data_IF_080118737161
#
_entry.id   IF_080118737161
#
_cell.length_a   1.000
_cell.length_b   1.000
_cell.length_c   1.000
_cell.angle_alpha   90.00
_cell.angle_beta   90.00
_cell.angle_gamma   90.00
#
_symmetry.space_group_name_H-M   'P 1'
#
loop_
_entity.id
_entity.type
_entity.pdbx_description
1 polymer ?
#
# COMPACT_ATOMS: atom_id res chain seq x y z
N UNK A 1 -18.97 42.01 -25.70
CA UNK A 1 -19.15 41.06 -24.75
C UNK A 1 -18.43 39.94 -25.66
N UNK A 2 -17.09 39.40 -24.81
CA UNK A 2 -16.77 38.52 -25.33
C UNK A 2 -16.64 36.93 -24.26
N UNK A 3 -17.36 36.04 -24.16
CA UNK A 3 -17.57 34.96 -23.11
C UNK A 3 -16.50 34.51 -23.73
N UNK A 4 -14.97 34.19 -22.48
CA UNK A 4 -14.01 33.07 -22.83
C UNK A 4 -14.70 31.99 -22.17
N UNK A 5 -14.53 31.06 -23.30
CA UNK A 5 -14.86 29.70 -22.70
C UNK A 5 -13.08 28.91 -22.26
N UNK A 6 -13.38 29.32 -20.86
CA UNK A 6 -12.23 28.34 -19.88
C UNK A 6 -12.22 27.01 -20.03
N UNK A 7 -10.98 26.63 -21.12
CA UNK A 7 -10.92 24.87 -21.26
C UNK A 7 -10.34 24.48 -19.88
N UNK A 8 -11.14 23.58 -19.21
CA UNK A 8 -11.02 23.28 -18.32
C UNK A 8 -9.73 22.00 -18.64
N UNK A 9 -7.68 22.58 -18.26
CA UNK A 9 -7.01 21.09 -18.51
C UNK A 9 -6.91 20.53 -16.85
N UNK A 10 -7.72 19.27 -17.38
CA UNK A 10 -7.86 17.81 -16.95
C UNK A 10 -6.06 17.75 -16.36
N UNK A 11 -5.32 17.65 -15.38
CA UNK A 11 -4.22 17.08 -14.84
C UNK A 11 -3.91 15.65 -14.98
N UNK A 12 -3.55 15.05 -15.10
CA UNK A 12 -3.59 13.14 -14.69
C UNK A 12 -3.21 13.41 -13.42
N UNK A 13 -3.30 13.07 -12.19
CA UNK A 13 -2.61 12.63 -11.15
C UNK A 13 -2.49 10.97 -10.67
N UNK A 14 -1.03 10.28 -10.64
CA UNK A 14 -1.52 9.10 -9.79
C UNK A 14 -1.99 9.34 -8.25
N UNK A 15 -2.58 8.31 -7.31
CA UNK A 15 -2.16 8.25 -6.06
C UNK A 15 -1.63 7.27 -5.35
N UNK A 16 -1.43 5.90 -6.39
CA UNK A 16 -0.40 5.03 -5.88
C UNK A 16 0.23 4.65 -6.71
N UNK A 17 1.26 4.04 -6.37
CA UNK A 17 2.56 3.16 -6.83
C UNK A 17 2.55 1.48 -6.37
N UNK A 18 2.68 0.82 -7.22
CA UNK A 18 3.29 -1.03 -5.96
C UNK A 18 4.87 -0.64 -6.75
N UNK A 19 5.35 -1.36 -5.71
CA UNK A 19 6.99 -1.31 -5.97
C UNK A 19 7.36 -2.83 -5.17
N UNK A 20 8.18 -2.85 -5.86
CA UNK A 20 8.80 -4.81 -5.54
C UNK A 20 10.03 -4.44 -5.38
N UNK A 21 11.13 -5.92 -5.74
CA UNK A 21 12.58 -5.95 -5.74
C UNK A 21 13.42 -6.23 -3.95
N UNK A 22 12.59 -5.69 -3.24
CA UNK A 22 13.48 -5.10 -1.78
C UNK A 22 12.94 -6.56 -0.97
N UNK A 23 11.92 -7.12 -1.60
CA UNK A 23 11.46 -8.41 -0.99
C UNK A 23 11.66 -8.61 0.63
N UNK A 24 11.30 -7.32 0.93
CA UNK A 24 11.24 -7.19 2.74
C UNK A 24 9.46 -7.12 3.12
N UNK A 25 9.32 -7.36 4.21
CA UNK A 25 7.86 -6.87 4.99
C UNK A 25 8.23 -6.00 5.40
N UNK A 26 7.70 -4.80 4.84
CA UNK A 26 7.84 -3.08 5.26
C UNK A 26 6.41 -2.71 5.83
N UNK A 27 6.55 -1.91 6.83
CA UNK A 27 5.81 -1.36 7.65
C UNK A 27 5.24 0.17 7.21
N UNK A 28 6.26 0.39 6.06
CA UNK A 28 6.44 2.01 5.73
C UNK A 28 5.39 2.21 4.47
N UNK A 29 4.91 3.46 5.34
CA UNK A 29 4.00 4.13 4.13
C UNK A 29 4.73 5.05 3.60
N UNK A 30 5.61 5.44 2.26
CA UNK A 30 6.05 6.34 1.70
C UNK A 30 5.21 7.47 1.22
N UNK A 31 4.96 8.66 2.03
CA UNK A 31 4.06 9.35 0.96
C UNK A 31 5.19 10.58 0.54
N UNK A 32 4.90 10.64 -1.31
CA UNK A 32 6.00 10.98 -2.09
C UNK A 32 6.38 12.77 -1.78
N UNK A 33 5.22 13.33 -1.22
CA UNK A 33 5.26 14.90 -0.82
C UNK A 33 5.14 15.28 0.54
N UNK A 34 5.96 15.13 1.35
CA UNK A 34 6.03 15.57 2.54
C UNK A 34 5.02 16.87 3.30
N UNK A 35 5.08 17.50 2.35
CA UNK A 35 4.15 18.73 2.82
C UNK A 35 3.13 18.60 2.98
N UNK A 36 2.49 19.29 4.10
CA UNK A 36 0.96 19.23 4.31
C UNK A 36 -0.25 20.02 3.23
N UNK A 37 0.30 20.20 1.68
CA UNK A 37 -0.36 20.44 0.85
C UNK A 37 0.07 19.62 -0.29
N UNK A 38 1.01 18.43 -0.10
CA UNK A 38 1.65 18.00 -1.46
C UNK A 38 0.57 17.07 -2.33
N UNK A 39 1.48 16.51 -3.36
CA UNK A 39 0.70 15.19 -4.10
C UNK A 39 1.07 14.18 -3.11
N UNK A 40 -0.30 13.71 -2.52
CA UNK A 40 -0.07 12.60 -2.17
C UNK A 40 0.02 11.10 -2.64
N UNK A 41 0.89 10.37 -3.20
CA UNK A 41 1.52 9.45 -3.73
C UNK A 41 2.00 8.43 -3.00
N UNK A 42 1.12 7.23 -2.78
CA UNK A 42 0.91 6.32 -1.66
C UNK A 42 1.55 5.04 -2.31
N UNK A 43 2.78 4.83 -1.72
CA UNK A 43 3.86 3.59 -2.06
C UNK A 43 3.06 2.13 -1.57
N UNK A 44 2.99 1.34 -2.42
CA UNK A 44 2.22 0.14 -1.84
C UNK A 44 3.51 -1.14 -2.59
N UNK A 45 3.81 -1.80 -1.03
CA UNK A 45 4.92 -2.78 -1.29
C UNK A 45 4.69 -3.80 -2.05
N UNK A 46 4.92 -4.68 -2.93
CA UNK A 46 4.91 -6.05 -3.44
C UNK A 46 5.49 -7.17 -2.31
N UNK A 47 5.54 -6.45 -1.30
CA UNK A 47 6.85 -7.89 -0.09
C UNK A 47 7.35 -8.64 -0.34
N UNK A 48 7.19 -10.20 -0.22
CA UNK A 48 8.15 -11.39 -0.05
C UNK A 48 7.31 -12.55 -1.28
N UNK A 49 5.97 -12.24 -1.76
CA UNK A 49 5.61 -12.84 -2.10
C UNK A 49 6.28 -13.33 -3.33
N UNK A 50 6.23 -14.59 -4.13
CA UNK A 50 6.95 -15.11 -5.41
C UNK A 50 8.58 -14.40 -5.08
N UNK A 51 8.76 -14.18 -4.21
CA UNK A 51 10.61 -14.05 -3.77
C UNK A 51 10.99 -15.75 -4.17
N UNK A 52 12.25 -15.80 -4.67
CA UNK A 52 13.07 -16.97 -4.78
C UNK A 52 13.45 -17.15 -3.00
N UNK A 53 13.69 -18.54 -2.90
CA UNK A 53 13.59 -19.26 -1.45
C UNK A 53 14.97 -19.12 -0.63
N UNK A 54 16.34 -18.90 -2.01
CA UNK A 54 17.52 -18.12 -2.17
C UNK A 54 17.78 -16.86 -1.34
N UNK A 55 16.38 -16.02 -1.36
CA UNK A 55 16.71 -14.85 -1.18
C UNK A 55 15.21 -14.22 0.34
N UNK A 56 14.94 -15.20 0.59
CA UNK A 56 14.14 -15.16 2.44
C UNK A 56 15.24 -14.63 3.35
N UNK A 57 14.47 -14.17 4.09
CA UNK A 57 15.31 -13.15 5.30
C UNK A 57 14.75 -14.13 6.40
N UNK A 58 15.13 -15.46 7.34
CA UNK A 58 14.72 -15.59 8.15
C UNK A 58 14.47 -14.53 9.09
N UNK A 59 13.37 -15.60 9.82
CA UNK A 59 12.22 -14.86 10.47
C UNK A 59 11.49 -13.74 10.02
N UNK A 60 11.57 -13.35 8.92
CA UNK A 60 10.38 -12.68 8.14
C UNK A 60 9.17 -13.23 7.79
N UNK A 61 8.10 -13.24 7.79
CA UNK A 61 7.62 -13.99 7.33
C UNK A 61 7.12 -13.59 5.45
N UNK A 62 6.49 -14.89 4.79
CA UNK A 62 6.21 -14.27 3.37
C UNK A 62 4.88 -12.94 3.29
N UNK A 63 4.70 -12.46 2.92
CA UNK A 63 3.76 -11.57 2.41
C UNK A 63 3.38 -11.43 1.04
N UNK A 64 1.95 -10.41 0.95
CA UNK A 64 1.39 -10.21 0.00
C UNK A 64 0.34 -9.28 0.41
N UNK A 65 -0.42 -8.25 -0.86
CA UNK A 65 -1.30 -6.98 -0.60
C UNK A 65 -2.09 -7.73 -1.23
N UNK A 66 -3.27 -7.68 -1.11
CA UNK A 66 -5.06 -8.27 -1.53
C UNK A 66 -5.51 -6.91 -2.07
N UNK A 67 -5.66 -5.54 -2.99
CA UNK A 67 -5.62 -5.03 -3.52
C UNK A 67 -7.63 -4.49 -3.87
N UNK A 68 -8.45 -3.67 -3.12
CA UNK A 68 -10.01 -3.65 -3.07
C UNK A 68 -9.86 -2.47 -3.82
N UNK A 69 -10.52 -2.26 -4.57
CA UNK A 69 -10.89 -0.66 -5.11
C UNK A 69 -12.34 -0.78 -5.21
N UNK A 70 -13.35 0.24 -4.33
CA UNK A 70 -14.72 0.48 -4.26
C UNK A 70 -15.02 1.85 -4.39
N UNK A 71 -15.78 2.38 -5.44
CA UNK A 71 -15.77 3.83 -5.31
C UNK A 71 -14.69 4.93 -5.50
N UNK A 72 -14.56 5.49 -4.97
CA UNK A 72 -13.25 6.87 -4.67
C UNK A 72 -11.93 6.18 -3.74
N UNK A 73 -11.94 4.86 -3.18
CA UNK A 73 -11.16 4.71 -2.10
C UNK A 73 -10.77 3.06 -2.94
N UNK A 74 -9.14 3.01 -2.48
CA UNK A 74 -8.35 1.83 -2.51
C UNK A 74 -8.25 1.04 -0.76
N UNK A 75 -9.03 -0.33 -0.91
CA UNK A 75 -8.46 -0.53 0.86
C UNK A 75 -7.22 -1.88 0.49
N UNK A 76 -6.08 -1.79 1.38
CA UNK A 76 -5.24 -2.57 0.86
C UNK A 76 -4.98 -3.66 2.04
N UNK A 77 -5.48 -4.87 1.95
CA UNK A 77 -5.20 -5.78 2.87
C UNK A 77 -3.85 -6.93 2.81
N UNK A 78 -3.26 -6.85 3.88
CA UNK A 78 -2.05 -7.48 3.87
C UNK A 78 -2.73 -8.85 4.33
N UNK A 79 -1.32 -10.34 3.92
CA UNK A 79 -1.68 -11.27 4.14
C UNK A 79 -0.40 -11.89 4.66
N UNK A 80 -0.10 -12.23 5.88
CA UNK A 80 1.18 -13.36 5.77
C UNK A 80 0.48 -14.71 6.00
N UNK A 81 2.12 -15.08 5.79
CA UNK A 81 2.42 -16.88 6.12
C UNK A 81 3.68 -16.89 6.55
N UNK A 82 3.72 -17.43 8.30
CA UNK A 82 4.57 -17.94 8.65
C UNK A 82 6.05 -19.09 8.59
N UNK A 83 4.87 -19.99 7.79
CA UNK A 83 5.81 -21.34 7.83
C UNK A 83 5.90 -21.31 6.21
N UNK A 84 6.52 -22.29 5.59
CA UNK A 84 6.62 -22.60 4.17
C UNK A 84 5.44 -22.89 3.80
N UNK A 85 4.61 -23.87 4.17
CA UNK A 85 3.99 -24.70 3.96
C UNK A 85 2.31 -24.00 4.34
N UNK A 86 2.88 -23.26 5.68
CA UNK A 86 1.17 -22.70 6.63
C UNK A 86 0.37 -21.89 5.53
N UNK A 87 -0.71 -21.64 6.58
CA UNK A 87 -1.85 -21.46 6.01
C UNK A 87 -1.31 -19.34 5.86
N UNK A 88 -2.04 -18.91 4.77
CA UNK A 88 -2.12 -17.06 4.66
C UNK A 88 -3.15 -16.86 5.28
N UNK A 89 -2.44 -16.20 6.28
CA UNK A 89 -3.83 -15.38 7.62
C UNK A 89 -3.59 -13.65 7.24
N UNK A 90 -4.73 -12.98 7.86
CA UNK A 90 -4.78 -11.85 8.04
C UNK A 90 -2.94 -11.21 9.13
N UNK A 91 -2.46 -9.92 8.08
CA UNK A 91 -1.47 -9.37 9.11
C UNK A 91 -1.66 -8.07 9.46
N UNK A 92 -2.05 -8.20 11.39
CA UNK A 92 -2.74 -7.25 11.84
C UNK A 92 -1.21 -6.16 11.88
N UNK A 93 -0.48 -5.61 11.09
CA UNK A 93 0.35 -4.79 11.31
C UNK A 93 0.07 -3.05 11.30
N UNK A 94 -0.71 -2.86 10.66
CA UNK A 94 -1.16 -1.28 11.05
C UNK A 94 -1.71 -0.74 12.18
N UNK A 95 -0.86 -0.07 12.15
CA UNK A 95 -0.88 0.55 13.87
C UNK A 95 -2.54 1.90 13.39
N UNK A 96 -3.16 1.45 14.48
CA UNK A 96 -4.42 3.02 14.37
C UNK A 96 -4.30 4.03 15.37
N UNK A 97 -2.86 4.44 16.41
CA UNK A 97 -3.16 4.69 17.56
C UNK A 97 -2.63 3.93 18.74
N UNK A 98 -2.80 4.98 20.23
CA UNK A 98 -2.85 4.41 21.25
C UNK A 98 -4.28 3.74 21.39
N UNK A 99 -4.11 2.32 22.12
CA UNK A 99 -5.43 1.70 22.54
C UNK A 99 -6.33 0.93 21.70
N UNK A 100 -5.97 1.53 20.38
CA UNK A 100 -6.86 0.17 19.17
C UNK A 100 -5.88 -0.73 18.71
N UNK A 101 -6.33 -2.02 18.53
CA UNK A 101 -5.96 -2.51 17.88
C UNK A 101 -5.59 -2.78 16.83
N UNK A 102 -4.12 -3.16 15.93
CA UNK A 102 -3.80 -3.18 14.62
C UNK A 102 -4.88 -4.04 13.71
N UNK A 103 -4.56 -3.39 13.01
CA UNK A 103 -5.45 -3.55 11.54
C UNK A 103 -4.69 -4.62 10.70
N UNK A 104 -5.46 -5.20 9.44
CA UNK A 104 -4.50 -6.26 8.45
C UNK A 104 -4.94 -5.11 7.09
N UNK A 105 -5.20 -3.85 7.64
CA UNK A 105 -5.86 -3.39 6.50
C UNK A 105 -5.63 -1.70 6.23
N UNK A 106 -5.27 -1.09 5.37
CA UNK A 106 -5.46 0.63 5.63
C UNK A 106 -5.93 0.48 4.17
N UNK A 107 -7.12 1.84 4.20
CA UNK A 107 -6.76 2.87 3.27
C UNK A 107 -6.46 3.97 2.67
N UNK A 108 -6.80 3.93 1.41
CA UNK A 108 -6.36 5.13 0.40
C UNK A 108 -7.55 5.70 -0.22
N UNK A 109 -7.62 7.51 -0.44
CA UNK A 109 -8.82 7.88 -1.60
C UNK A 109 -8.05 8.14 -2.55
N UNK A 110 -8.97 7.87 -3.62
CA UNK A 110 -8.21 7.82 -4.61
C UNK A 110 -8.87 9.14 -5.34
#
# INVERSE_FOLDING_TARGET
MLTSSQTVQRSVVFRFFLHGHIHKAETSLFRYDMNTNGRKLDRICAETFGAPVREWVPGYPLQYNLLKIEDNQLSVYTRRREEVNGAWKPDARWLQGAGKTPLDYYAIAL
#
